data_IF_972865115411
#
_entry.id   IF_972865115411
#
_cell.length_a   1.000
_cell.length_b   1.000
_cell.length_c   1.000
_cell.angle_alpha   90.00
_cell.angle_beta   90.00
_cell.angle_gamma   90.00
#
_symmetry.space_group_name_H-M   'P 1'
#
loop_
_entity.id
_entity.type
_entity.pdbx_description
1 polymer ?
#
# COMPACT_ATOMS: atom_id res chain seq x y z
N UNK A 1 -3.33 3.73 -7.00
CA UNK A 1 -3.17 3.12 -5.85
C UNK A 1 -3.11 3.22 -5.13
N UNK A 2 -2.41 4.22 -4.61
CA UNK A 2 -2.41 5.05 -3.22
C UNK A 2 -3.82 5.69 -2.42
N UNK A 3 -4.33 6.58 -3.41
CA UNK A 3 -6.12 7.03 -3.72
C UNK A 3 -6.54 6.10 -3.20
N UNK A 4 -6.59 4.93 -4.07
CA UNK A 4 -7.77 3.49 -3.56
C UNK A 4 -7.24 3.05 -1.93
N UNK A 5 -5.82 3.01 -1.85
CA UNK A 5 -5.67 2.31 -0.68
C UNK A 5 -6.19 3.17 0.46
N UNK A 6 -6.04 4.37 0.35
CA UNK A 6 -6.45 5.52 1.01
C UNK A 6 -7.86 5.56 1.48
N UNK A 7 -8.76 5.02 0.54
CA UNK A 7 -10.06 5.33 0.64
C UNK A 7 -11.09 4.49 1.09
N UNK A 8 -10.16 3.18 0.62
CA UNK A 8 -10.20 1.67 1.03
C UNK A 8 -10.10 1.44 2.52
N UNK A 9 -9.04 2.23 3.56
CA UNK A 9 -8.72 2.20 4.88
C UNK A 9 -9.85 3.19 5.30
N UNK A 10 -10.11 4.39 4.67
CA UNK A 10 -11.10 4.90 5.57
C UNK A 10 -12.54 4.09 5.40
N UNK A 11 -13.08 3.96 4.49
CA UNK A 11 -13.96 3.26 4.45
C UNK A 11 -14.47 2.04 5.37
N UNK A 12 -13.30 1.37 5.72
CA UNK A 12 -13.07 0.46 6.36
C UNK A 12 -12.88 0.91 8.07
N UNK A 13 -12.21 1.55 8.18
CA UNK A 13 -11.83 2.24 9.56
C UNK A 13 -13.40 2.98 10.66
N UNK A 14 -13.53 4.16 9.73
CA UNK A 14 -14.11 5.30 9.87
C UNK A 14 -15.56 4.51 9.66
N UNK A 15 -15.89 3.93 8.57
CA UNK A 15 -17.30 3.70 8.04
C UNK A 15 -18.05 2.45 8.75
N UNK A 16 -16.81 1.72 8.67
CA UNK A 16 -17.28 0.08 9.05
C UNK A 16 -16.53 -0.47 10.36
N UNK A 17 -15.66 -0.50 10.79
CA UNK A 17 -15.39 -1.30 11.88
C UNK A 17 -15.45 -0.16 13.28
N UNK A 18 -15.55 0.59 12.86
CA UNK A 18 -15.48 1.98 13.84
C UNK A 18 -16.35 2.95 13.49
N UNK A 19 -17.58 3.28 13.03
CA UNK A 19 -18.34 3.79 12.65
C UNK A 19 -18.27 5.21 13.33
N UNK A 20 -17.26 6.23 12.85
CA UNK A 20 -17.90 7.53 13.52
C UNK A 20 -19.31 7.93 13.23
N UNK A 21 -19.84 8.88 13.77
CA UNK A 21 -20.80 9.15 13.84
C UNK A 21 -20.96 10.52 12.90
N UNK A 22 -21.63 9.85 11.92
CA UNK A 22 -22.07 11.24 10.98
C UNK A 22 -20.84 11.24 9.40
N UNK A 23 -19.42 10.36 9.67
CA UNK A 23 -18.73 10.16 8.60
C UNK A 23 -19.22 9.56 7.33
N UNK A 24 -19.29 10.35 6.50
CA UNK A 24 -19.76 9.74 5.08
C UNK A 24 -18.70 8.35 4.13
N UNK A 25 -19.47 7.84 3.35
CA UNK A 25 -18.16 7.06 2.57
C UNK A 25 -17.39 7.82 1.71
N UNK A 26 -15.98 7.34 1.50
CA UNK A 26 -15.09 8.24 1.16
C UNK A 26 -15.04 9.09 -0.14
N UNK A 27 -16.05 8.62 -1.50
CA UNK A 27 -16.41 9.17 -2.19
C UNK A 27 -17.65 10.15 -2.43
N UNK A 28 -17.82 10.29 -0.73
CA UNK A 28 -18.80 11.46 -0.61
C UNK A 28 -18.43 12.55 0.22
N UNK A 29 -17.01 12.53 0.82
CA UNK A 29 -15.74 13.72 0.87
C UNK A 29 -15.15 14.43 0.27
N UNK A 30 -15.48 15.33 0.49
CA UNK A 30 -15.48 16.86 -0.17
C UNK A 30 -13.50 17.27 -0.23
N UNK A 31 -12.77 17.58 -1.34
CA UNK A 31 -11.29 17.49 -1.43
C UNK A 31 -10.98 18.85 -0.40
N UNK A 32 -11.89 19.89 0.20
CA UNK A 32 -11.46 20.79 1.32
C UNK A 32 -11.50 19.94 2.60
N UNK A 33 -12.23 18.74 2.40
CA UNK A 33 -12.36 17.86 3.80
C UNK A 33 -11.09 16.77 4.13
N UNK A 34 -10.57 16.20 3.00
CA UNK A 34 -9.07 15.24 3.39
C UNK A 34 -8.56 15.57 4.43
N UNK A 35 -8.03 16.47 4.25
CA UNK A 35 -6.38 16.67 5.28
C UNK A 35 -7.34 16.58 7.05
N UNK A 36 -8.25 17.34 6.85
CA UNK A 36 -8.97 16.77 8.56
C UNK A 36 -9.74 14.99 8.59
N UNK A 37 -10.46 14.55 7.52
CA UNK A 37 -10.67 13.45 7.47
C UNK A 37 -9.30 12.47 7.77
N UNK A 38 -8.23 12.24 6.94
CA UNK A 38 -7.02 11.59 7.30
C UNK A 38 -6.34 11.57 8.13
N UNK A 39 -6.91 13.20 9.18
CA UNK A 39 -5.84 13.35 10.38
C UNK A 39 -6.41 12.39 11.26
N UNK A 40 -7.98 12.32 11.27
CA UNK A 40 -9.03 11.61 12.27
C UNK A 40 -8.46 10.40 12.08
N UNK A 41 -8.22 9.33 11.45
CA UNK A 41 -8.27 7.81 10.76
C UNK A 41 -6.39 7.68 10.27
N UNK A 42 -5.73 6.67 10.98
CA UNK A 42 -4.04 6.38 10.44
C UNK A 42 -4.39 5.59 8.96
N UNK A 43 -4.57 6.17 8.14
CA UNK A 43 -4.82 5.58 6.70
C UNK A 43 -3.39 6.99 5.73
N UNK A 44 -3.27 7.59 6.32
CA UNK A 44 -1.71 8.21 5.68
C UNK A 44 -0.46 7.86 5.91
N UNK A 45 0.22 7.62 4.85
CA UNK A 45 1.77 7.37 4.85
C UNK A 45 2.19 5.58 5.76
N UNK A 46 1.09 5.05 5.31
CA UNK A 46 1.39 3.39 6.03
C UNK A 46 2.57 2.69 5.72
N UNK A 47 3.27 2.91 4.25
CA UNK A 47 4.30 2.24 3.53
C UNK A 47 5.46 2.98 5.17
N UNK A 48 5.76 4.46 5.08
CA UNK A 48 6.17 5.25 5.95
C UNK A 48 6.24 4.83 7.46
N UNK A 49 4.95 4.35 8.24
CA UNK A 49 4.59 3.78 9.37
C UNK A 49 5.12 2.22 9.23
N UNK A 50 4.95 1.71 8.60
CA UNK A 50 5.62 0.22 8.66
C UNK A 50 6.88 0.26 8.64
N UNK A 51 8.07 1.04 7.60
CA UNK A 51 9.02 0.61 7.60
C UNK A 51 10.28 1.92 7.62
N UNK A 52 9.39 2.84 7.99
CA UNK A 52 10.09 4.12 8.57
C UNK A 52 11.02 4.09 10.15
N UNK A 53 11.85 4.94 10.77
CA UNK A 53 12.22 5.23 12.23
C UNK A 53 11.20 5.97 12.95
N UNK A 54 9.93 6.45 12.54
CA UNK A 54 9.56 7.53 13.08
C UNK A 54 8.27 6.51 13.39
N UNK A 55 7.57 5.86 14.06
CA UNK A 55 6.50 5.20 14.44
C UNK A 55 5.26 5.96 14.92
N UNK A 56 5.57 7.30 15.33
CA UNK A 56 4.66 7.87 16.23
C UNK A 56 3.60 8.43 15.34
N UNK A 57 2.36 7.97 15.61
CA UNK A 57 1.35 8.53 14.31
C UNK A 57 0.83 9.73 14.09
N UNK A 58 0.65 10.62 14.97
CA UNK A 58 0.68 12.40 15.07
C UNK A 58 1.74 12.53 14.01
N UNK A 59 2.69 11.99 13.71
CA UNK A 59 3.96 13.29 12.96
C UNK A 59 3.70 12.20 11.96
N UNK A 60 3.48 10.71 11.45
CA UNK A 60 3.39 10.17 10.49
C UNK A 60 2.21 10.92 9.76
N UNK A 61 1.13 10.90 10.32
CA UNK A 61 0.27 11.15 9.43
C UNK A 61 -0.32 12.87 9.18
N UNK A 62 0.71 13.48 9.75
CA UNK A 62 0.47 14.77 9.42
C UNK A 62 2.23 15.77 8.38
N UNK A 63 3.05 14.48 8.12
CA UNK A 63 4.08 14.66 7.35
C UNK A 63 3.88 14.75 6.34
N UNK A 64 4.20 15.85 5.57
CA UNK A 64 4.17 16.70 4.33
C UNK A 64 5.73 16.57 3.96
N UNK A 65 5.69 16.40 2.35
CA UNK A 65 7.13 16.16 1.89
C UNK A 65 8.17 17.36 2.06
N UNK A 66 7.74 18.68 2.49
CA UNK A 66 8.68 19.49 3.05
C UNK A 66 8.95 19.50 4.80
N UNK A 67 8.44 18.42 5.62
CA UNK A 67 8.87 17.98 6.51
C UNK A 67 10.55 17.37 6.86
N UNK A 68 11.22 18.23 6.96
CA UNK A 68 12.75 17.89 6.71
C UNK A 68 13.16 16.07 7.28
N UNK A 69 12.55 15.64 8.42
CA UNK A 69 12.81 14.39 9.40
C UNK A 69 12.26 13.27 7.94
N UNK A 70 10.97 13.35 7.57
CA UNK A 70 10.44 12.40 6.90
C UNK A 70 11.10 11.77 5.34
N UNK A 71 11.74 12.91 4.77
CA UNK A 71 13.06 13.21 3.74
C UNK A 71 14.09 12.52 4.57
N UNK A 72 14.60 12.33 5.33
CA UNK A 72 15.93 11.49 5.47
C UNK A 72 15.53 10.18 6.37
N UNK A 73 14.39 9.55 5.92
CA UNK A 73 14.12 8.10 6.43
C UNK A 73 13.61 7.72 5.01
N UNK A 74 13.34 8.00 3.94
CA UNK A 74 13.01 7.11 2.46
C UNK A 74 14.28 6.77 2.25
N UNK A 75 15.76 6.92 2.80
CA UNK A 75 16.42 6.40 2.08
C UNK A 75 16.68 4.51 3.04
N UNK A 76 16.74 4.92 4.02
CA UNK A 76 15.96 3.54 4.86
C UNK A 76 15.06 2.76 4.55
N UNK A 77 13.79 3.42 4.37
CA UNK A 77 12.54 2.68 4.03
C UNK A 77 12.91 2.30 2.29
N UNK A 78 13.38 2.40 1.91
CA UNK A 78 13.80 2.18 0.23
C UNK A 78 14.59 0.95 0.52
N UNK A 79 15.64 0.97 1.47
CA UNK A 79 16.84 0.03 1.82
C UNK A 79 15.96 -1.31 2.34
N UNK A 80 15.26 -1.20 3.35
CA UNK A 80 14.21 -2.05 3.97
C UNK A 80 13.16 -2.75 2.97
N UNK A 81 12.39 -2.09 2.30
CA UNK A 81 12.07 -2.66 1.21
C UNK A 81 12.64 -3.17 0.04
N UNK A 82 13.90 -2.72 -0.07
CA UNK A 82 14.84 -3.59 -1.06
C UNK A 82 14.87 -5.36 -0.63
N UNK A 83 14.48 -5.43 0.66
CA UNK A 83 15.15 -6.72 1.60
C UNK A 83 13.89 -7.58 1.49
N UNK A 84 13.05 -6.95 0.90
CA UNK A 84 11.19 -7.61 1.28
C UNK A 84 11.28 -8.51 -0.18
N UNK A 85 10.14 -9.37 0.27
CA UNK A 85 8.81 -9.46 -1.40
C UNK A 85 7.71 -8.99 -1.22
N UNK A 86 7.76 -8.74 -2.27
CA UNK A 86 6.54 -8.03 -2.73
C UNK A 86 5.46 -8.63 -3.25
N UNK A 87 4.20 -8.08 -2.67
CA UNK A 87 2.72 -9.25 -3.33
C UNK A 87 1.94 -8.12 -3.42
N UNK A 88 0.87 -8.60 -4.51
CA UNK A 88 -0.34 -7.46 -4.89
C UNK A 88 -1.26 -8.77 -4.52
N UNK A 89 -2.51 -7.81 -4.04
CA UNK A 89 -3.48 -8.56 -3.82
C UNK A 89 -4.79 -9.00 -4.92
N UNK A 90 -4.46 -7.86 -5.92
CA UNK A 90 -4.77 -7.69 -7.09
C UNK A 90 -4.23 -8.71 -8.57
N UNK A 91 -3.44 -9.03 -8.08
CA UNK A 91 -2.13 -9.89 -9.06
C UNK A 91 -1.68 -10.92 -8.13
N UNK A 92 -2.50 -11.66 -7.60
CA UNK A 92 -2.38 -12.85 -6.93
C UNK A 92 -1.68 -13.71 -7.16
N UNK A 93 -1.97 -14.08 -8.60
CA UNK A 93 -1.13 -15.51 -9.35
C UNK A 93 0.02 -15.20 -9.40
N UNK A 94 0.51 -14.07 -10.06
CA UNK A 94 1.91 -13.04 -10.25
C UNK A 94 2.18 -13.11 -8.59
N UNK A 95 2.41 -12.84 -7.60
CA UNK A 95 2.20 -12.60 -6.83
C UNK A 95 2.99 -14.44 -6.12
N UNK A 96 2.07 -15.24 -6.11
CA UNK A 96 2.41 -16.48 -5.83
C UNK A 96 3.43 -16.89 -6.82
N UNK A 97 3.58 -16.78 -8.49
CA UNK A 97 5.18 -17.27 -8.59
C UNK A 97 6.10 -17.03 -8.08
N UNK A 98 6.42 -15.16 -7.26
CA UNK A 98 7.24 -14.54 -7.08
C UNK A 98 7.35 -15.57 -5.61
N UNK A 99 6.70 -15.59 -4.95
CA UNK A 99 6.21 -16.55 -3.60
C UNK A 99 7.29 -18.09 -3.78
N UNK A 100 6.49 -18.74 -4.70
CA UNK A 100 7.02 -19.88 -4.14
C UNK A 100 8.75 -20.12 -4.71
N UNK A 101 9.05 -18.95 -5.54
CA UNK A 101 10.27 -19.14 -5.96
C UNK A 101 11.39 -18.45 -5.04
N UNK A 102 10.98 -17.42 -4.07
CA UNK A 102 12.16 -16.72 -3.56
C UNK A 102 11.39 -17.11 -1.76
N UNK A 103 10.84 -17.77 -1.66
CA UNK A 103 9.92 -17.94 -0.20
C UNK A 103 9.54 -19.50 -0.43
N UNK A 104 9.94 -20.52 -1.01
CA UNK A 104 9.06 -21.46 -1.28
C UNK A 104 8.78 -22.41 -0.28
N UNK A 105 8.97 -21.84 1.60
CA UNK A 105 8.22 -22.78 2.53
C UNK A 105 6.90 -22.18 2.94
N UNK A 106 6.83 -20.85 2.16
CA UNK A 106 4.74 -20.08 2.08
C UNK A 106 4.39 -20.47 1.32
N UNK A 107 4.92 -21.41 0.57
CA UNK A 107 4.03 -21.96 -0.98
C UNK A 107 2.56 -22.49 -0.46
N UNK A 108 2.61 -23.34 0.69
CA UNK A 108 1.05 -24.01 0.94
C UNK A 108 0.12 -22.95 1.36
N UNK A 109 0.73 -21.63 2.18
CA UNK A 109 0.05 -21.29 3.07
C UNK A 109 -0.36 -19.57 2.40
N UNK A 110 0.53 -19.35 0.90
CA UNK A 110 0.06 -18.42 0.28
C UNK A 110 -0.85 -18.46 -0.70
N UNK A 111 -2.43 -17.97 -0.04
CA UNK A 111 -3.68 -18.56 -0.90
C UNK A 111 -4.11 -17.30 -1.03
N UNK A 112 -4.78 -17.13 -2.41
CA UNK A 112 -5.18 -16.45 -3.32
C UNK A 112 -7.05 -15.89 -2.97
N UNK A 113 -7.41 -17.09 -2.25
CA UNK A 113 -8.91 -17.57 -2.71
C UNK A 113 -9.29 -16.44 -1.59
N UNK A 114 -8.82 -15.86 -0.20
CA UNK A 114 -9.24 -15.45 0.25
C UNK A 114 -9.00 -13.34 0.49
N UNK A 115 -10.22 -12.67 0.31
CA UNK A 115 -9.76 -11.56 0.31
C UNK A 115 -10.34 -10.55 2.30
N UNK A 116 -9.22 -10.74 3.02
CA UNK A 116 -9.69 -10.48 4.11
C UNK A 116 -10.27 -8.65 4.17
N UNK A 117 -11.02 -8.14 4.72
CA UNK A 117 -11.79 -6.88 4.81
C UNK A 117 -11.79 -6.30 3.77
N UNK A 118 -12.49 -6.94 2.37
CA UNK A 118 -13.51 -6.34 1.39
C UNK A 118 -14.45 -5.20 1.50
N UNK A 119 -14.66 -5.26 2.89
CA UNK A 119 -15.38 -4.01 3.16
C UNK A 119 -17.19 -4.21 2.68
N UNK A 120 -18.03 -3.62 3.33
CA UNK A 120 -19.61 -3.75 2.80
C UNK A 120 -19.74 -2.46 2.13
N UNK A 121 -18.58 -1.58 2.06
CA UNK A 121 -19.08 0.08 1.43
C UNK A 121 -18.51 -0.51 -0.12
N UNK A 122 -19.51 -0.13 -0.75
CA UNK A 122 -19.54 -0.08 -2.42
C UNK A 122 -18.27 0.93 -2.76
N UNK A 123 -17.17 0.48 -3.62
CA UNK A 123 -15.89 0.70 -4.04
C UNK A 123 -16.66 1.70 -5.15
N UNK A 124 -16.59 3.15 -5.02
CA UNK A 124 -17.15 3.92 -6.47
C UNK A 124 -15.39 4.86 -6.39
N UNK A 125 -16.01 5.62 -7.79
CA UNK A 125 -14.38 6.69 -8.04
C UNK A 125 -14.27 7.64 -7.20
N UNK A 126 -13.71 8.49 -6.86
CA UNK A 126 -13.48 9.75 -6.50
C UNK A 126 -13.43 10.96 -7.33
N UNK A 127 -13.85 11.73 -6.83
CA UNK A 127 -13.81 13.01 -8.11
C UNK A 127 -12.19 13.43 -7.98
N UNK A 128 -11.68 13.81 -9.20
CA UNK A 128 -10.13 14.58 -9.24
C UNK A 128 -9.98 15.22 -8.23
N UNK A 129 -10.35 16.42 -7.89
CA UNK A 129 -9.87 17.21 -6.84
C UNK A 129 -9.53 16.42 -5.12
N UNK A 130 -10.79 15.63 -5.02
CA UNK A 130 -10.26 14.38 -3.62
C UNK A 130 -9.51 13.73 -3.90
N UNK A 131 -9.43 13.19 -5.06
CA UNK A 131 -7.94 12.40 -5.22
C UNK A 131 -6.64 12.81 -5.08
N UNK A 132 -6.98 14.31 -5.84
CA UNK A 132 -5.14 14.87 -5.44
C UNK A 132 -4.79 15.47 -4.17
N UNK A 133 -6.14 15.66 -3.38
CA UNK A 133 -6.19 16.12 -1.80
C UNK A 133 -5.38 14.99 -1.02
N UNK A 134 -6.09 13.45 -1.54
CA UNK A 134 -4.86 12.71 -0.86
C UNK A 134 -3.81 12.14 -0.94
N UNK A 135 -3.50 12.67 -2.50
CA UNK A 135 -2.19 12.53 -2.91
C UNK A 135 -1.27 13.44 -2.27
N UNK A 136 -1.94 14.76 -2.37
CA UNK A 136 -0.65 15.68 -1.37
C UNK A 136 -0.62 15.19 0.30
N UNK A 137 -1.33 14.78 0.54
CA UNK A 137 -1.27 14.11 2.42
C UNK A 137 -0.52 13.24 2.24
N UNK A 138 -0.24 12.07 1.10
CA UNK A 138 0.38 10.98 0.79
C UNK A 138 1.58 10.66 -0.36
N UNK A 139 2.46 11.77 -0.65
CA UNK A 139 2.91 11.89 -1.21
C UNK A 139 4.10 10.92 -0.99
N UNK A 140 5.10 10.90 -0.02
CA UNK A 140 5.73 9.72 0.53
C UNK A 140 5.07 8.47 -0.06
N UNK A 141 3.69 8.05 0.43
CA UNK A 141 3.40 6.81 0.09
C UNK A 141 3.14 6.44 -1.33
N UNK A 142 3.42 7.71 -2.44
CA UNK A 142 2.76 7.49 -3.40
C UNK A 142 4.38 7.04 -4.25
N UNK A 143 5.46 7.72 -3.85
CA UNK A 143 7.10 7.21 -4.37
C UNK A 143 7.21 5.67 -3.80
N UNK A 144 6.57 6.01 -2.30
CA UNK A 144 7.57 4.25 -1.99
C UNK A 144 6.42 2.95 -2.39
N UNK A 145 5.49 3.62 -2.91
CA UNK A 145 4.21 2.12 -3.34
C UNK A 145 4.99 2.28 -5.12
N UNK A 146 5.58 2.98 -5.66
CA UNK A 146 6.44 3.37 -7.52
C UNK A 146 7.05 2.43 -7.04
N UNK A 147 8.30 2.48 -5.99
CA UNK A 147 9.22 1.87 -5.93
C UNK A 147 8.69 0.30 -5.65
N UNK A 148 7.48 -0.10 -4.87
CA UNK A 148 7.48 -1.48 -4.05
C UNK A 148 6.79 -1.93 -5.71
N UNK A 149 6.31 -1.13 -6.72
CA UNK A 149 5.66 -1.86 -8.09
C UNK A 149 6.52 -2.11 -8.85
N UNK A 150 8.30 -1.51 -9.07
CA UNK A 150 9.37 -1.34 -9.46
C UNK A 150 9.49 -3.20 -9.32
N UNK A 151 10.17 -3.03 -7.62
CA UNK A 151 10.92 -4.14 -6.88
C UNK A 151 9.47 -5.49 -7.61
N UNK A 152 8.26 -5.09 -7.44
CA UNK A 152 7.40 -6.58 -7.64
C UNK A 152 7.86 -6.58 -9.15
N UNK A 153 7.94 -6.13 -10.09
CA UNK A 153 8.29 -6.15 -11.76
C UNK A 153 9.32 -6.75 -11.83
N UNK A 154 10.76 -6.19 -11.17
CA UNK A 154 11.57 -7.15 -11.41
C UNK A 154 11.88 -8.42 -10.72
N UNK A 155 11.31 -8.42 -9.42
CA UNK A 155 11.37 -9.88 -8.66
C UNK A 155 10.39 -11.06 -9.64
N UNK A 156 9.09 -10.93 -10.70
CA UNK A 156 8.55 -11.35 -11.02
C UNK A 156 9.44 -11.91 -11.99
N UNK A 157 9.85 -11.00 -12.91
CA UNK A 157 10.96 -11.04 -13.99
C UNK A 157 11.89 -12.40 -13.65
N UNK A 158 12.78 -11.85 -12.49
CA UNK A 158 13.67 -13.08 -12.32
C UNK A 158 13.29 -14.06 -11.63
N UNK A 159 12.09 -14.49 -11.25
CA UNK A 159 11.53 -15.69 -10.72
C UNK A 159 11.01 -16.65 -11.92
N UNK A 160 10.95 -16.03 -13.14
CA UNK A 160 10.02 -16.24 -14.86
C UNK A 160 11.54 -16.87 -15.21
N UNK A 161 12.77 -15.64 -14.80
CA UNK A 161 13.78 -16.09 -15.55
C UNK A 161 14.52 -17.50 -14.70
N UNK A 162 14.85 -17.71 -13.75
CA UNK A 162 14.93 -18.44 -12.77
C UNK A 162 13.96 -20.27 -13.11
N UNK A 163 12.77 -20.06 -13.03
CA UNK A 163 11.89 -21.49 -13.22
C UNK A 163 12.07 -21.73 -14.65
N UNK A 164 12.48 -20.85 -16.45
CA UNK A 164 12.81 -21.11 -17.43
C UNK A 164 14.35 -21.91 -17.37
N UNK A 165 14.99 -21.61 -16.55
CA UNK A 165 16.57 -22.53 -16.58
C UNK A 165 16.47 -23.46 -15.92
N UNK A 166 15.82 -23.54 -14.91
CA UNK A 166 15.61 -25.13 -14.21
C UNK A 166 14.92 -25.87 -15.00
N UNK A 167 13.64 -25.63 -15.81
CA UNK A 167 12.87 -26.80 -16.90
C UNK A 167 13.71 -27.27 -17.92
N UNK A 168 15.34 -26.07 -18.60
CA UNK A 168 16.30 -26.55 -19.58
C UNK A 168 17.50 -27.05 -19.31
N UNK A 169 17.44 -27.05 -17.66
CA UNK A 169 18.87 -27.29 -16.94
C UNK A 169 18.92 -28.79 -16.16
N UNK A 170 17.54 -29.24 -17.34
CA UNK A 170 17.39 -31.06 -16.41
C UNK A 170 16.89 -31.70 -17.68
N UNK A 171 17.59 -31.63 -18.64
CA UNK A 171 17.67 -32.55 -20.34
C UNK A 171 19.11 -32.94 -20.37
#
# INVERSE_FOLDING_TARGET
>A
PTVDRVASCWNFVAVQNHPMKDNPPAHEIHADDWPTALQSVDCNNEIVRIFGSVTEPSYVGSAEMCDGTAHQDMEKILERMSHCVITHNERCDESKEIVDVFLPWMKSSFLCDAKANEGKVQKKALGEDASDAILMMNEYDQVLFEFGETLFEEQLKQARAIKSDQVFGNR
#
